data_IF_610195467361
#
_entry.id   IF_610195467361
#
_cell.length_a   1.000
_cell.length_b   1.000
_cell.length_c   1.000
_cell.angle_alpha   90.00
_cell.angle_beta   90.00
_cell.angle_gamma   90.00
#
_symmetry.space_group_name_H-M   'P 1'
#
loop_
_entity.id
_entity.type
_entity.pdbx_description
1 polymer ?
#
# COMPACT_ATOMS: atom_id res chain seq x y z
N UNK A 1 4.36 -13.20 21.58
CA UNK A 1 5.13 -13.73 20.11
C UNK A 1 4.90 -12.76 19.14
N UNK A 2 5.37 -11.71 18.38
CA UNK A 2 5.87 -10.74 17.30
C UNK A 2 6.30 -11.63 16.35
N UNK A 3 5.18 -11.70 15.31
CA UNK A 3 4.97 -12.10 13.95
C UNK A 3 4.67 -10.99 12.91
N UNK A 4 5.60 -11.37 11.51
CA UNK A 4 4.97 -9.93 10.64
C UNK A 4 5.28 -11.21 9.53
N UNK A 5 4.47 -10.54 8.08
CA UNK A 5 4.14 -12.13 7.38
C UNK A 5 3.80 -11.25 6.36
N UNK A 6 4.78 -10.86 5.30
CA UNK A 6 4.12 -10.32 4.11
C UNK A 6 3.60 -10.80 2.76
N UNK A 7 2.59 -10.30 2.29
CA UNK A 7 1.71 -10.73 1.50
C UNK A 7 1.79 -10.11 -0.04
N UNK A 8 2.24 -10.88 -0.52
CA UNK A 8 3.01 -10.16 -2.24
C UNK A 8 1.50 -10.07 -3.07
N UNK A 9 0.81 -9.52 -2.84
CA UNK A 9 -0.16 -8.83 -4.00
C UNK A 9 0.41 -8.04 -4.96
N UNK A 10 0.63 -8.24 -6.25
CA UNK A 10 0.56 -7.05 -6.81
C UNK A 10 -0.36 -5.59 -7.04
N UNK A 11 -1.01 -5.71 -7.08
CA UNK A 11 -2.02 -4.62 -6.47
C UNK A 11 -1.95 -4.08 -5.29
N UNK A 12 -2.31 -5.05 -4.16
CA UNK A 12 -2.88 -4.40 -2.88
C UNK A 12 -1.74 -5.61 -1.96
N UNK A 13 -0.06 -5.28 -1.99
CA UNK A 13 0.59 -5.40 -1.22
C UNK A 13 0.69 -5.08 0.32
N UNK A 14 0.26 -6.37 1.18
CA UNK A 14 0.15 -5.85 2.48
C UNK A 14 1.11 -6.87 3.91
N UNK A 15 1.21 -6.25 4.59
CA UNK A 15 2.26 -6.99 6.18
C UNK A 15 0.78 -7.16 7.23
N UNK A 16 0.94 -8.23 7.32
CA UNK A 16 -0.39 -9.13 8.38
C UNK A 16 0.74 -9.15 9.29
N UNK A 17 0.39 -8.53 10.30
CA UNK A 17 1.35 -8.77 11.57
C UNK A 17 0.38 -8.94 12.90
N UNK A 18 1.27 -9.78 13.71
CA UNK A 18 0.19 -10.65 15.34
C UNK A 18 1.28 -10.36 16.11
N UNK A 19 0.61 -9.85 17.51
CA UNK A 19 1.20 -9.46 18.79
C UNK A 19 0.80 -9.48 19.83
N UNK A 20 1.13 -10.16 20.78
CA UNK A 20 -0.03 -10.02 22.17
C UNK A 20 -0.33 -8.78 23.07
N UNK A 21 -1.72 -8.40 23.50
CA UNK A 21 -1.62 -7.14 23.96
C UNK A 21 -1.22 -6.02 24.66
N UNK A 22 -0.11 -6.94 25.43
CA UNK A 22 0.72 -6.17 26.23
C UNK A 22 2.51 -6.10 25.78
N UNK A 23 2.26 -6.51 24.02
CA UNK A 23 3.31 -6.49 23.82
C UNK A 23 4.12 -4.99 23.80
N UNK A 24 5.28 -4.68 23.12
CA UNK A 24 5.95 -3.01 22.61
C UNK A 24 6.77 -3.24 22.46
N UNK A 25 6.91 -2.27 21.53
CA UNK A 25 8.03 -1.52 21.15
C UNK A 25 8.89 -1.07 21.84
N UNK A 26 10.57 -1.01 21.13
CA UNK A 26 11.61 -0.85 21.68
C UNK A 26 11.83 0.29 23.07
N UNK A 27 10.72 1.50 22.40
CA UNK A 27 10.62 2.82 23.63
C UNK A 27 9.88 2.32 24.26
N UNK A 28 9.12 1.32 24.36
CA UNK A 28 7.69 1.10 25.90
C UNK A 28 6.67 1.65 25.33
N UNK A 29 6.46 2.01 24.09
CA UNK A 29 4.96 2.04 23.32
C UNK A 29 4.48 0.79 23.20
N UNK A 30 2.95 0.78 22.95
CA UNK A 30 2.30 -0.61 23.31
C UNK A 30 1.99 -0.35 21.73
N UNK A 31 2.47 -2.20 20.94
CA UNK A 31 2.47 -2.42 19.73
C UNK A 31 0.92 -1.72 19.13
N UNK A 32 -0.20 -2.08 20.06
CA UNK A 32 -1.43 -1.91 19.47
C UNK A 32 -1.52 -0.24 18.65
N UNK A 33 -0.81 0.58 19.81
CA UNK A 33 -1.08 1.87 20.09
C UNK A 33 -0.48 2.67 18.63
N UNK A 34 0.99 1.71 18.11
CA UNK A 34 2.29 2.05 17.15
C UNK A 34 1.52 1.80 16.12
N UNK A 35 0.80 0.51 16.35
CA UNK A 35 0.19 -0.18 14.75
C UNK A 35 -0.72 0.93 14.48
N UNK A 36 -1.93 1.02 15.37
CA UNK A 36 -2.67 2.16 15.51
C UNK A 36 -2.68 3.30 14.78
N UNK A 37 -1.23 4.19 14.94
CA UNK A 37 -1.11 5.29 14.28
C UNK A 37 -0.92 5.33 12.36
N UNK A 38 -0.69 4.10 12.26
CA UNK A 38 -0.31 3.70 10.68
C UNK A 38 -1.78 4.01 9.71
N UNK A 39 -1.60 4.50 8.70
CA UNK A 39 -2.86 5.09 8.22
C UNK A 39 -3.47 3.52 7.31
N UNK A 40 -3.19 3.25 7.32
CA UNK A 40 -3.85 2.31 6.04
C UNK A 40 -3.50 1.39 6.82
N UNK A 41 -4.36 0.21 7.83
CA UNK A 41 -4.41 -0.52 8.84
C UNK A 41 -5.89 -1.21 9.13
N UNK A 42 -5.88 -2.56 8.85
CA UNK A 42 -7.44 -3.11 8.98
C UNK A 42 -7.08 -4.04 10.33
N UNK A 43 -8.27 -4.73 11.14
CA UNK A 43 -8.10 -5.44 11.96
C UNK A 43 -9.15 -6.57 11.14
N UNK A 44 -8.19 -7.73 11.10
CA UNK A 44 -9.20 -9.04 10.81
C UNK A 44 -9.55 -9.52 12.17
N UNK A 45 -10.87 -9.59 13.20
CA UNK A 45 -11.43 -10.01 14.21
C UNK A 45 -10.99 -11.28 14.32
N UNK A 46 -11.08 -12.57 13.17
CA UNK A 46 -10.84 -14.03 13.02
C UNK A 46 -9.84 -14.40 13.13
N UNK A 47 -8.69 -13.91 12.60
CA UNK A 47 -7.21 -14.35 12.47
C UNK A 47 -6.42 -13.56 14.00
N UNK A 48 -6.96 -12.44 14.32
CA UNK A 48 -6.69 -11.80 15.27
C UNK A 48 -5.33 -11.19 14.83
N UNK A 49 -5.42 -10.25 13.46
CA UNK A 49 -4.36 -9.81 12.86
C UNK A 49 -4.81 -8.92 12.26
N UNK A 50 -3.33 -8.05 12.27
CA UNK A 50 -3.83 -6.46 11.62
C UNK A 50 -2.91 -6.52 10.32
N UNK A 51 -3.95 -6.31 9.17
CA UNK A 51 -3.24 -6.30 7.87
C UNK A 51 -3.17 -4.76 7.61
N UNK A 52 -1.40 -4.44 7.17
CA UNK A 52 -1.59 -3.08 7.04
C UNK A 52 -0.73 -3.22 5.43
N UNK A 53 -1.27 -2.21 4.79
CA UNK A 53 -1.49 -1.95 3.21
C UNK A 53 -0.69 -0.49 3.17
N UNK A 54 -0.61 0.40 4.30
CA UNK A 54 0.16 1.59 4.26
C UNK A 54 1.14 2.26 5.25
N UNK A 55 2.01 2.65 4.99
CA UNK A 55 2.90 3.32 6.13
C UNK A 55 3.39 4.55 6.08
N UNK A 56 2.36 5.25 5.03
CA UNK A 56 2.34 6.46 5.12
C UNK A 56 3.14 7.73 4.00
N UNK A 57 3.95 8.93 4.62
CA UNK A 57 4.77 9.35 3.80
C UNK A 57 6.20 9.37 3.45
N UNK A 58 6.44 7.96 4.35
CA UNK A 58 7.83 7.78 4.10
C UNK A 58 7.86 6.58 3.04
N UNK A 59 9.25 6.76 2.21
CA UNK A 59 9.42 5.95 0.93
C UNK A 59 9.93 4.73 1.20
N UNK A 60 10.27 4.35 2.86
CA UNK A 60 10.69 3.22 3.26
C UNK A 60 9.68 2.54 4.27
N UNK A 61 8.94 1.27 4.13
CA UNK A 61 7.99 0.40 4.46
C UNK A 61 8.73 -0.26 5.38
N UNK A 62 9.61 -0.78 4.65
CA UNK A 62 10.30 -1.51 5.71
C UNK A 62 11.13 -0.91 6.99
N UNK A 63 11.98 0.04 6.97
CA UNK A 63 12.28 1.06 8.52
C UNK A 63 11.41 1.29 9.35
N UNK A 64 9.97 1.78 8.46
CA UNK A 64 8.76 2.08 9.42
C UNK A 64 8.40 0.66 9.98
N UNK A 65 8.21 -0.40 9.91
CA UNK A 65 7.88 -1.87 10.71
C UNK A 65 8.91 -1.97 11.20
N UNK A 66 10.04 -1.99 10.82
CA UNK A 66 11.55 -2.18 11.44
C UNK A 66 11.54 -1.77 12.80
N UNK A 67 11.27 -0.33 12.79
CA UNK A 67 11.51 0.25 14.04
C UNK A 67 9.98 -0.09 14.90
N UNK A 68 9.15 -0.58 14.45
CA UNK A 68 7.94 -1.39 15.35
C UNK A 68 8.25 -2.97 16.16
N UNK A 69 9.42 -3.04 15.66
CA UNK A 69 9.96 -4.42 15.66
C UNK A 69 9.63 -5.08 14.92
N UNK A 70 9.25 -5.26 13.43
CA UNK A 70 8.11 -6.22 12.86
C UNK A 70 9.46 -6.46 11.76
N UNK A 71 9.95 -7.70 11.49
CA UNK A 71 11.03 -8.40 10.92
C UNK A 71 10.57 -8.83 9.57
N UNK A 72 10.95 -8.77 8.59
CA UNK A 72 10.11 -8.74 7.49
C UNK A 72 11.46 -8.96 6.19
N UNK A 73 11.52 -10.24 5.55
CA UNK A 73 12.72 -11.33 5.03
C UNK A 73 12.44 -10.52 3.65
N UNK A 74 12.02 -9.41 3.07
CA UNK A 74 11.82 -8.73 2.09
C UNK A 74 12.19 -7.32 1.83
N UNK A 75 11.62 -6.73 0.84
CA UNK A 75 12.00 -5.83 0.32
C UNK A 75 10.71 -5.22 0.09
N UNK A 76 10.01 -4.79 1.03
CA UNK A 76 8.84 -3.87 0.57
C UNK A 76 8.84 -2.19 -0.07
N UNK A 77 10.15 -1.94 0.42
CA UNK A 77 10.29 -0.25 -0.68
C UNK A 77 9.99 -0.36 -2.53
N UNK A 78 10.09 -1.53 -3.03
CA UNK A 78 9.78 -2.01 -4.46
C UNK A 78 8.56 -2.21 -4.12
N UNK A 79 7.40 -1.91 -3.03
CA UNK A 79 5.92 -2.17 -2.99
C UNK A 79 5.67 -0.79 -2.72
N UNK A 80 6.17 0.03 -2.30
CA UNK A 80 5.88 1.58 -1.85
C UNK A 80 4.83 2.32 -2.88
N UNK A 81 5.50 2.41 -4.18
CA UNK A 81 5.20 3.19 -5.09
C UNK A 81 3.71 2.68 -5.79
N UNK A 82 2.20 3.82 -5.83
CA UNK A 82 1.14 3.21 -7.07
C UNK A 82 1.90 2.67 -7.76
N UNK A 83 0.51 1.84 -8.18
CA UNK A 83 0.06 1.22 -9.00
C UNK A 83 -0.57 1.44 -9.99
N UNK A 84 -1.26 1.97 -11.41
CA UNK A 84 -2.49 2.20 -12.19
C UNK A 84 -2.27 1.15 -13.39
N UNK A 85 -3.67 0.33 -13.41
CA UNK A 85 -4.03 -0.54 -14.37
C UNK A 85 -5.35 -0.09 -15.36
N UNK A 86 -5.25 0.16 -16.35
CA UNK A 86 -6.23 0.27 -17.28
C UNK A 86 -7.43 -0.52 -17.28
N UNK A 87 -8.39 0.13 -17.28
CA UNK A 87 -9.73 0.28 -16.65
C UNK A 87 -10.70 0.78 -17.85
N UNK A 88 -11.11 0.03 -18.63
CA UNK A 88 -12.08 0.04 -19.95
C UNK A 88 -12.54 2.02 -20.16
N UNK A 89 -13.06 2.62 -21.26
CA UNK A 89 -13.49 3.65 -21.68
C UNK A 89 -12.44 4.68 -21.17
N UNK A 90 -11.30 4.66 -21.21
CA UNK A 90 -10.13 5.93 -21.36
C UNK A 90 -9.91 6.18 -19.51
N UNK A 91 -10.36 4.65 -18.89
CA UNK A 91 -9.88 5.13 -17.33
C UNK A 91 -8.97 4.32 -16.51
N UNK A 92 -8.87 4.80 -15.45
CA UNK A 92 -7.22 3.73 -14.40
C UNK A 92 -7.85 3.10 -13.18
N UNK A 93 -7.59 2.21 -12.64
CA UNK A 93 -7.55 1.88 -11.19
C UNK A 93 -6.01 2.25 -10.89
N UNK A 94 -6.01 2.68 -9.76
CA UNK A 94 -5.23 3.58 -9.55
C UNK A 94 -5.28 2.64 -7.80
N UNK A 95 -4.37 1.63 -7.23
CA UNK A 95 -4.05 1.60 -6.22
C UNK A 95 -2.85 1.91 -5.47
N UNK A 96 -3.12 2.21 -4.41
CA UNK A 96 -2.26 3.02 -3.69
C UNK A 96 -1.05 2.35 -2.86
N UNK A 97 -0.91 0.61 -2.82
CA UNK A 97 0.04 0.04 -2.51
C UNK A 97 0.94 0.82 -0.70
N UNK A 98 1.89 0.55 -0.70
CA UNK A 98 2.69 1.50 0.83
C UNK A 98 2.48 2.55 1.04
N UNK A 99 2.10 3.36 -0.19
CA UNK A 99 1.96 4.50 -0.10
C UNK A 99 0.98 5.35 0.97
N UNK A 100 -0.04 4.16 0.64
CA UNK A 100 -1.52 4.24 1.94
C UNK A 100 -2.77 5.37 0.86
N UNK A 101 -3.78 5.12 1.33
CA UNK A 101 -4.86 6.06 0.33
C UNK A 101 -4.67 7.07 0.94
N UNK A 102 -4.57 7.89 1.90
CA UNK A 102 -4.50 9.58 1.64
C UNK A 102 -3.42 10.06 1.34
N UNK A 103 -2.48 9.60 1.08
CA UNK A 103 -1.23 10.04 0.47
C UNK A 103 -1.89 9.98 -1.02
N UNK A 104 -2.04 8.79 -1.95
CA UNK A 104 -2.20 8.79 -2.89
C UNK A 104 -3.76 9.57 -3.63
N UNK A 105 -4.64 9.92 -2.65
CA UNK A 105 -5.87 10.55 -2.59
C UNK A 105 -5.00 12.01 -2.75
N UNK A 106 -4.16 12.52 -2.22
CA UNK A 106 -3.34 13.68 -2.27
C UNK A 106 -2.66 14.17 -3.75
N UNK A 107 -2.26 12.79 -4.33
CA UNK A 107 -1.63 13.13 -5.44
C UNK A 107 -2.23 12.88 -6.51
N UNK A 108 -3.42 12.49 -6.89
CA UNK A 108 -4.47 11.79 -8.10
C UNK A 108 -5.14 12.61 -8.43
N UNK A 109 -5.50 13.96 -7.23
CA UNK A 109 -6.36 14.71 -8.20
C UNK A 109 -7.76 14.63 -7.52
N UNK A 110 -8.66 15.65 -8.41
CA UNK A 110 -10.10 15.80 -7.40
C UNK A 110 -11.14 15.08 -8.03
N UNK A 111 -11.06 14.55 -9.13
CA UNK A 111 -11.28 13.74 -10.43
C UNK A 111 -11.37 12.18 -9.51
N UNK A 112 -10.68 11.49 -8.64
CA UNK A 112 -10.56 10.26 -9.03
C UNK A 112 -11.77 9.69 -7.83
N UNK A 113 -12.31 8.68 -8.10
CA UNK A 113 -13.49 8.19 -7.38
C UNK A 113 -12.90 6.98 -6.14
N UNK A 114 -13.30 6.78 -5.49
CA UNK A 114 -12.64 5.75 -4.70
C UNK A 114 -13.51 4.39 -4.55
N UNK A 115 -13.11 3.09 -5.13
CA UNK A 115 -14.23 2.17 -5.28
C UNK A 115 -13.50 1.23 -4.12
N UNK A 116 -14.59 1.27 -3.08
CA UNK A 116 -14.10 0.21 -1.94
C UNK A 116 -14.02 -0.97 -2.28
N UNK A 117 -14.86 -1.64 -3.25
CA UNK A 117 -14.84 -3.03 -3.62
C UNK A 117 -13.51 -3.46 -4.10
N UNK A 118 -13.27 -2.84 -4.54
CA UNK A 118 -11.40 -3.11 -5.40
C UNK A 118 -10.34 -2.40 -4.45
N UNK A 119 -10.81 -1.53 -3.27
CA UNK A 119 -9.57 -1.12 -3.25
C UNK A 119 -8.16 -0.20 -4.08
N UNK A 120 -9.16 0.13 -5.02
CA UNK A 120 -8.34 1.83 -5.54
C UNK A 120 -9.64 3.16 -5.75
N UNK A 121 -8.43 3.83 -6.49
CA UNK A 121 -9.29 4.97 -7.17
C UNK A 121 -9.53 4.26 -8.37
N UNK A 122 -10.51 4.93 -8.96
CA UNK A 122 -10.95 4.99 -10.76
C UNK A 122 -10.80 6.30 -10.94
N UNK A 123 -9.77 7.04 -11.99
CA UNK A 123 -9.57 7.50 -12.39
C UNK A 123 -9.64 7.93 -13.66
N UNK A 124 -9.64 9.18 -14.61
CA UNK A 124 -10.27 9.59 -16.08
C UNK A 124 -8.62 9.74 -16.46
N UNK A 125 -7.78 9.18 -17.44
CA UNK A 125 -6.77 9.16 -18.42
C UNK A 125 -6.59 10.65 -18.29
N UNK A 126 -7.66 11.73 -18.48
CA UNK A 126 -7.57 12.64 -18.87
C UNK A 126 -6.81 13.65 -17.42
N UNK A 127 -7.40 13.46 -16.22
CA UNK A 127 -6.59 13.24 -14.84
C UNK A 127 -5.35 12.90 -14.58
N UNK A 128 -4.86 12.22 -15.36
CA UNK A 128 -3.63 11.69 -15.45
C UNK A 128 -2.52 12.27 -16.27
N UNK A 129 -3.14 13.30 -17.18
CA UNK A 129 -2.53 13.72 -18.01
C UNK A 129 -1.67 15.19 -18.23
N UNK A 130 -1.06 15.98 -17.15
CA UNK A 130 -0.34 16.66 -16.94
C UNK A 130 1.08 16.62 -17.56
N UNK A 131 1.60 16.28 -18.95
CA UNK A 131 2.17 16.67 -19.98
C UNK A 131 3.86 15.85 -19.75
N UNK A 132 3.89 15.51 -18.82
CA UNK A 132 4.96 14.53 -18.44
C UNK A 132 4.79 13.04 -18.55
N UNK A 133 5.44 12.17 -18.40
CA UNK A 133 5.50 10.72 -18.23
C UNK A 133 4.35 10.83 -17.30
N UNK A 134 3.39 9.53 -17.47
CA UNK A 134 2.02 9.02 -16.50
C UNK A 134 2.89 9.12 -15.05
N UNK A 135 3.16 10.61 -14.55
CA UNK A 135 3.96 10.35 -13.19
C UNK A 135 3.09 11.32 -12.40
N UNK A 136 2.69 10.88 -11.88
CA UNK A 136 1.24 11.53 -10.66
C UNK A 136 2.90 11.22 -10.05
N UNK A 137 3.47 12.37 -9.68
CA UNK A 137 4.85 12.83 -8.76
C UNK A 137 5.44 11.09 -8.44
N UNK A 138 5.46 10.75 -9.32
CA UNK A 138 6.44 8.91 -8.51
C UNK A 138 5.60 7.94 -9.05
N UNK A 139 4.31 7.68 -9.65
CA UNK A 139 3.70 5.85 -10.04
C UNK A 139 4.63 6.15 -11.29
N UNK A 140 5.61 4.86 -10.95
CA UNK A 140 6.28 3.78 -12.11
C UNK A 140 5.04 3.10 -12.62
N UNK A 141 4.03 3.62 -13.54
CA UNK A 141 3.61 2.85 -14.41
C UNK A 141 4.08 1.43 -15.02
N UNK A 142 4.06 0.18 -14.18
CA UNK A 142 4.22 -0.73 -14.54
C UNK A 142 3.91 -1.22 -16.09
N UNK A 143 4.39 -1.06 -16.99
CA UNK A 143 3.41 -1.59 -18.16
C UNK A 143 2.90 -2.83 -17.69
N UNK A 144 1.89 -2.92 -18.40
CA UNK A 144 0.85 -4.49 -18.05
C UNK A 144 1.68 -5.54 -18.22
N UNK A 145 2.00 -6.78 -17.16
CA UNK A 145 2.77 -7.63 -17.34
C UNK A 145 2.26 -8.16 -18.43
N UNK A 146 3.23 -8.30 -19.96
CA UNK A 146 2.86 -8.72 -21.12
C UNK A 146 2.98 -10.56 -20.69
N UNK A 147 1.64 -10.82 -21.03
CA UNK A 147 1.54 -12.54 -20.78
C UNK A 147 2.73 -13.13 -21.67
N UNK A 148 3.97 -13.47 -21.22
CA UNK A 148 4.79 -14.78 -21.94
C UNK A 148 3.74 -15.69 -22.82
N UNK A 149 3.32 -15.40 -24.16
CA UNK A 149 3.37 -15.81 -24.82
C UNK A 149 4.59 -17.15 -24.94
N UNK A 150 4.68 -18.12 -24.53
CA UNK A 150 5.30 -19.20 -25.06
C UNK A 150 5.03 -19.50 -26.21
N UNK A 151 6.35 -19.63 -26.81
CA UNK A 151 6.41 -20.19 -28.22
C UNK A 151 6.42 -21.64 -28.26
#
# INVERSE_FOLDING_TARGET
>A
MVTAQFIDDPLIPRVDVTFGFNDKTEDGTRLVDAVKALPSRTWNPKDKTWSITGTGTTDHPNDVLEDLGFFIDTELDDHWHPVAVPHGGGSYRVYHRFAGYDDVAADIGRGAVWSKPLGCFIVDATDLSDGQRITVRGLNLDPPMSSRTSA
#
